data_IF_320306180949
#
_entry.id   IF_320306180949
#
_cell.length_a   1.000
_cell.length_b   1.000
_cell.length_c   1.000
_cell.angle_alpha   90.00
_cell.angle_beta   90.00
_cell.angle_gamma   90.00
#
_symmetry.space_group_name_H-M   'P 1'
#
loop_
_entity.id
_entity.type
_entity.pdbx_description
1 polymer ?
#
# COMPACT_ATOMS: atom_id res chain seq x y z
N UNK A 1 4.43 -17.13 -13.38
CA UNK A 1 3.98 -16.66 -12.10
C UNK A 1 3.94 -15.29 -12.30
N UNK A 2 3.01 -14.69 -11.76
CA UNK A 2 3.21 -13.46 -12.08
C UNK A 2 2.79 -12.55 -10.94
N UNK A 3 3.62 -11.73 -10.28
CA UNK A 3 3.20 -11.26 -8.83
C UNK A 3 2.22 -10.39 -8.72
N UNK A 4 1.17 -10.16 -7.61
CA UNK A 4 -0.20 -9.27 -7.62
C UNK A 4 0.15 -8.11 -6.80
N UNK A 5 1.08 -7.37 -8.28
CA UNK A 5 1.65 -6.02 -7.73
C UNK A 5 0.44 -5.20 -8.53
N UNK A 6 -0.99 -5.66 -9.32
CA UNK A 6 -1.55 -4.64 -10.13
C UNK A 6 -2.60 -4.93 -9.16
N UNK A 7 -2.75 -5.97 -8.17
CA UNK A 7 -4.21 -5.71 -7.56
C UNK A 7 -3.27 -5.16 -6.10
N UNK A 8 -2.07 -4.69 -5.81
CA UNK A 8 -1.65 -4.22 -4.49
C UNK A 8 -1.57 -2.33 -4.87
N UNK A 9 -1.34 -2.76 -6.40
CA UNK A 9 -1.58 -0.84 -6.54
C UNK A 9 -3.04 -0.83 -6.49
N UNK A 10 -4.13 -1.63 -6.91
CA UNK A 10 -5.40 -0.97 -7.07
C UNK A 10 -5.61 -0.92 -5.01
N UNK A 11 -4.97 -1.89 -4.42
CA UNK A 11 -5.24 -1.45 -3.11
C UNK A 11 -5.01 -0.31 -2.17
N UNK A 12 -3.44 0.11 -3.25
CA UNK A 12 -2.68 1.71 -2.55
C UNK A 12 -3.87 2.41 -2.75
N UNK A 13 -4.23 2.80 -3.96
CA UNK A 13 -5.16 3.89 -5.15
C UNK A 13 -6.47 4.00 -4.52
N UNK A 14 -6.92 3.56 -4.84
CA UNK A 14 -8.21 2.71 -4.50
C UNK A 14 -9.07 2.48 -3.15
N UNK A 15 -8.79 1.65 -2.46
CA UNK A 15 -8.85 1.29 -1.30
C UNK A 15 -8.27 2.30 0.56
N UNK A 16 -6.86 2.48 0.30
CA UNK A 16 -6.04 2.67 1.47
C UNK A 16 -6.00 4.24 0.96
N UNK A 17 -5.99 4.91 0.13
CA UNK A 17 -5.63 6.15 -0.77
C UNK A 17 -4.38 6.61 -0.77
N UNK A 18 -3.34 5.73 -0.10
CA UNK A 18 -1.67 6.11 0.11
C UNK A 18 -0.98 6.08 -1.20
N UNK A 19 -1.55 6.24 -2.66
CA UNK A 19 -0.52 6.19 -3.74
C UNK A 19 -1.49 7.30 -4.53
N UNK A 20 -0.28 7.61 -5.51
CA UNK A 20 -1.23 8.11 -7.16
C UNK A 20 -0.51 6.74 -7.89
N UNK A 21 -1.52 6.11 -9.39
CA UNK A 21 -1.00 5.69 -10.12
C UNK A 21 -0.97 6.78 -11.55
N UNK A 22 0.40 6.17 -12.17
CA UNK A 22 0.73 6.64 -13.58
C UNK A 22 0.29 6.29 -14.20
N UNK A 23 -0.18 6.53 -15.24
CA UNK A 23 -1.19 6.48 -16.71
C UNK A 23 0.23 5.73 -17.71
N UNK A 24 -0.90 5.27 -18.45
CA UNK A 24 -0.02 4.61 -19.57
C UNK A 24 -0.42 5.40 -20.95
N UNK A 25 0.47 5.28 -21.94
CA UNK A 25 0.09 5.87 -23.19
C UNK A 25 -1.31 5.89 -24.01
N UNK A 26 -2.04 5.11 -23.69
CA UNK A 26 -3.17 4.27 -24.14
C UNK A 26 -4.19 4.37 -23.04
N UNK A 27 -4.34 5.13 -21.64
CA UNK A 27 -5.19 4.69 -20.82
C UNK A 27 -5.21 4.27 -19.75
N UNK A 28 -4.47 2.65 -20.37
CA UNK A 28 -4.20 2.16 -19.65
C UNK A 28 -3.65 2.04 -18.51
N UNK A 29 -4.15 0.71 -16.91
CA UNK A 29 -2.99 0.79 -16.12
C UNK A 29 -1.72 -0.03 -16.39
N UNK A 30 -1.83 -0.50 -17.91
CA UNK A 30 -0.52 -1.70 -18.16
C UNK A 30 -0.02 -0.98 -19.74
N UNK A 31 1.32 -1.10 -19.33
CA UNK A 31 1.84 -0.67 -20.96
C UNK A 31 3.08 0.65 -20.59
N UNK A 32 3.64 0.65 -21.39
CA UNK A 32 4.66 2.05 -21.44
C UNK A 32 4.03 3.59 -20.98
N UNK A 33 4.75 3.59 -20.02
CA UNK A 33 4.66 4.94 -19.51
C UNK A 33 5.60 6.36 -19.96
N UNK A 34 5.04 7.73 -20.81
CA UNK A 34 5.96 8.12 -20.97
C UNK A 34 6.16 9.39 -20.07
N UNK A 35 7.83 9.71 -20.11
CA UNK A 35 8.01 10.68 -19.24
C UNK A 35 7.08 12.43 -18.95
N UNK A 36 6.61 12.27 -19.44
CA UNK A 36 6.00 13.95 -19.51
C UNK A 36 4.25 13.47 -18.53
N UNK A 37 4.07 11.94 -18.36
CA UNK A 37 3.20 11.51 -17.47
C UNK A 37 3.67 11.43 -15.90
N UNK A 38 5.01 10.72 -16.40
CA UNK A 38 5.63 10.42 -15.07
C UNK A 38 5.93 11.75 -14.51
N UNK A 39 6.89 12.36 -14.77
CA UNK A 39 6.97 13.92 -14.37
C UNK A 39 5.69 14.67 -13.56
N UNK A 40 4.55 14.84 -14.38
CA UNK A 40 3.35 15.08 -13.57
C UNK A 40 2.96 14.50 -12.35
N UNK A 41 2.69 12.85 -12.43
CA UNK A 41 2.18 12.61 -11.63
C UNK A 41 3.39 12.62 -10.05
N UNK A 42 5.04 12.70 -10.30
CA UNK A 42 5.66 12.81 -9.57
C UNK A 42 5.56 14.67 -9.23
N UNK A 43 5.24 15.49 -9.29
CA UNK A 43 5.17 16.83 -9.21
C UNK A 43 4.17 16.88 -8.66
N UNK A 44 2.56 16.25 -8.87
CA UNK A 44 1.69 15.72 -8.03
C UNK A 44 1.52 15.43 -7.01
N UNK A 45 2.58 14.37 -6.84
CA UNK A 45 2.37 13.44 -5.52
C UNK A 45 3.55 14.39 -4.15
N UNK A 46 4.82 14.97 -5.10
CA UNK A 46 5.73 16.27 -4.05
C UNK A 46 4.85 16.98 -3.88
N UNK A 47 4.16 18.30 -4.72
CA UNK A 47 4.43 19.55 -4.52
C UNK A 47 2.99 20.07 -4.49
N UNK A 48 1.92 19.21 -5.01
CA UNK A 48 0.43 19.61 -4.95
C UNK A 48 -0.30 19.35 -4.02
N UNK A 49 -1.47 19.04 -3.90
CA UNK A 49 -2.78 19.57 -2.77
C UNK A 49 -2.85 17.51 -2.80
N UNK A 50 -3.10 17.11 -3.64
CA UNK A 50 -3.40 15.75 -3.58
C UNK A 50 -2.03 14.51 -3.30
N UNK A 51 -0.80 15.72 -3.29
CA UNK A 51 -0.02 14.59 -2.61
C UNK A 51 0.22 14.91 -1.16
N UNK A 52 -0.30 16.59 -0.70
CA UNK A 52 -0.16 16.50 0.74
C UNK A 52 -1.21 16.06 0.99
N UNK A 53 -2.72 15.19 0.73
CA UNK A 53 -3.49 14.71 0.69
C UNK A 53 -3.35 13.19 1.63
N UNK A 54 -2.25 12.81 0.38
CA UNK A 54 -1.82 11.23 0.18
C UNK A 54 -0.88 10.62 1.65
N UNK A 55 0.09 11.95 1.67
CA UNK A 55 1.46 11.92 2.82
C UNK A 55 0.55 12.21 4.05
N UNK A 56 -0.67 12.40 4.41
CA UNK A 56 -1.39 13.01 5.16
C UNK A 56 -2.01 11.40 5.57
N UNK A 57 -2.97 10.87 4.31
CA UNK A 57 -3.15 9.43 4.84
C UNK A 57 -2.37 8.57 5.19
N UNK A 58 -0.93 8.33 4.83
CA UNK A 58 -0.45 7.55 4.81
C UNK A 58 0.75 7.69 6.14
N UNK A 59 1.19 8.66 6.44
CA UNK A 59 0.80 8.68 8.05
C UNK A 59 -0.30 8.35 9.37
N UNK A 60 -1.35 8.52 9.02
CA UNK A 60 -2.72 8.30 9.74
C UNK A 60 -2.14 6.52 9.50
N UNK A 61 -2.13 5.88 8.94
CA UNK A 61 -1.92 4.62 8.29
C UNK A 61 -0.88 3.87 9.09
N UNK A 62 0.39 4.58 8.97
CA UNK A 62 1.33 4.18 9.27
C UNK A 62 1.49 4.16 10.87
N UNK A 63 0.92 4.98 11.44
CA UNK A 63 0.23 5.19 13.07
C UNK A 63 -0.56 4.01 13.60
N UNK A 64 -1.45 4.10 12.64
CA UNK A 64 -2.31 2.76 13.24
C UNK A 64 -1.31 1.33 12.75
N UNK A 65 -0.76 0.83 12.39
CA UNK A 65 -0.16 0.09 11.87
C UNK A 65 0.79 -0.42 13.39
N UNK A 66 1.24 1.19 13.26
CA UNK A 66 2.37 0.93 14.83
C UNK A 66 1.69 0.53 16.12
N UNK A 67 0.57 1.01 16.15
CA UNK A 67 -0.26 0.83 17.10
C UNK A 67 -0.93 -0.46 17.36
N UNK A 68 -1.24 -1.10 16.28
CA UNK A 68 -1.95 -2.37 16.01
C UNK A 68 -0.70 -3.52 16.25
N UNK A 69 0.75 -2.99 15.97
CA UNK A 69 1.52 -3.87 16.28
C UNK A 69 2.14 -4.02 17.76
N UNK A 70 1.82 -2.71 18.64
CA UNK A 70 2.25 -2.59 20.06
C UNK A 70 0.96 -3.26 20.79
N UNK A 71 -0.07 -2.76 20.47
CA UNK A 71 -1.33 -3.74 21.34
C UNK A 71 -1.02 -4.86 20.80
N UNK A 72 -0.66 -5.59 19.96
CA UNK A 72 -0.71 -7.17 19.58
C UNK A 72 0.35 -7.59 20.53
N UNK A 73 1.53 -7.13 21.48
CA UNK A 73 1.67 -7.45 22.54
C UNK A 73 0.97 -8.49 23.46
N UNK A 74 0.04 -8.18 23.99
CA UNK A 74 -0.97 -8.76 24.60
C UNK A 74 -1.64 -9.98 24.56
N UNK A 75 -1.77 -10.51 23.09
CA UNK A 75 -2.91 -11.54 22.21
C UNK A 75 -1.35 -12.28 21.40
N UNK A 76 -1.91 -13.61 21.66
CA UNK A 76 -0.99 -14.45 21.16
C UNK A 76 -1.08 -14.14 19.60
N UNK A 77 0.18 -13.58 18.23
CA UNK A 77 -0.01 -13.07 17.21
C UNK A 77 -0.48 -14.26 16.43
N UNK A 78 -1.20 -13.77 15.47
CA UNK A 78 -1.60 -15.35 14.20
C UNK A 78 -0.19 -16.65 14.18
N UNK A 79 0.83 -16.61 14.43
CA UNK A 79 1.73 -17.18 14.34
C UNK A 79 2.34 -17.96 15.43
N UNK A 80 1.79 -17.25 16.18
CA UNK A 80 1.73 -18.12 17.88
C UNK A 80 0.89 -19.20 17.85
N UNK A 81 -0.14 -18.57 17.47
CA UNK A 81 -1.45 -19.47 17.14
C UNK A 81 -1.35 -20.74 16.41
N UNK A 82 -0.58 -20.82 15.06
CA UNK A 82 -0.38 -21.27 14.23
C UNK A 82 0.87 -22.12 15.01
N UNK A 83 1.78 -21.74 15.47
CA UNK A 83 2.89 -22.86 16.29
C UNK A 83 1.88 -23.55 17.14
N UNK A 84 1.07 -23.29 17.97
CA UNK A 84 0.36 -24.03 19.44
C UNK A 84 -0.58 -25.04 18.11
N UNK A 85 -1.23 -24.77 17.46
CA UNK A 85 -1.80 -25.68 17.04
C UNK A 85 -0.98 -26.44 15.71
N UNK A 86 0.17 -26.24 15.77
CA UNK A 86 1.18 -27.34 14.90
C UNK A 86 2.03 -28.76 15.70
N UNK A 87 2.07 -27.44 16.67
CA UNK A 87 2.48 -28.48 18.15
C UNK A 87 1.65 -29.44 18.76
N UNK A 88 0.32 -28.96 18.87
CA UNK A 88 -0.88 -29.48 19.73
C UNK A 88 -1.23 -31.13 18.48
N UNK A 89 -0.59 -30.77 16.92
CA UNK A 89 -1.51 -31.67 15.93
C UNK A 89 -0.45 -32.74 15.98
N UNK A 90 0.78 -33.15 16.42
CA UNK A 90 2.08 -33.81 16.59
C UNK A 90 1.87 -34.98 17.72
#
# INVERSE_FOLDING_TARGET
>A
MVAKQPLNARMVVEEIKVGLRVETCNGSVRGFVKWEGLEKMVKELMEEEKGKEVRKKSKEVAQMAKKTMEERLDRPSARDMWQEDMIIRD
#
